data_IF_043391437955
#
_entry.id   IF_043391437955
#
_cell.length_a   1.000
_cell.length_b   1.000
_cell.length_c   1.000
_cell.angle_alpha   90.00
_cell.angle_beta   90.00
_cell.angle_gamma   90.00
#
_symmetry.space_group_name_H-M   'P 1'
#
loop_
_entity.id
_entity.type
_entity.pdbx_description
1 polymer ?
#
# COMPACT_ATOMS: atom_id res chain seq x y z
N UNK A 1 3.37 0.91 10.79
CA UNK A 1 3.47 1.23 9.39
C UNK A 1 2.80 2.83 9.50
N UNK A 2 1.74 3.04 10.05
CA UNK A 2 1.16 4.16 10.45
C UNK A 2 1.71 5.54 10.45
N UNK A 3 2.86 5.48 11.25
CA UNK A 3 4.01 6.26 12.16
C UNK A 3 4.82 7.13 10.71
N UNK A 4 4.78 7.02 9.88
CA UNK A 4 5.45 8.27 8.64
C UNK A 4 4.73 9.10 8.40
N UNK A 5 3.70 8.82 8.14
CA UNK A 5 2.11 9.62 7.61
C UNK A 5 1.95 10.56 9.14
N UNK A 6 1.94 10.20 9.84
CA UNK A 6 1.36 11.12 10.94
C UNK A 6 2.76 12.19 11.33
N UNK A 7 4.21 12.19 10.61
CA UNK A 7 4.79 12.55 11.27
C UNK A 7 5.25 13.92 9.97
N UNK A 8 4.15 13.54 9.11
CA UNK A 8 4.29 14.91 8.03
C UNK A 8 2.84 15.77 8.09
N UNK A 9 3.08 17.04 9.07
CA UNK A 9 2.09 17.28 9.10
C UNK A 9 1.58 18.69 8.28
N UNK A 10 2.02 19.11 6.43
CA UNK A 10 1.80 19.50 5.82
C UNK A 10 1.29 18.46 4.65
N UNK A 11 0.81 18.05 4.88
CA UNK A 11 0.00 16.45 3.94
C UNK A 11 -1.47 15.93 4.37
N UNK A 12 -2.36 17.16 5.68
CA UNK A 12 -3.20 16.36 6.01
C UNK A 12 -4.44 16.23 5.21
N UNK A 13 -5.03 16.31 4.68
CA UNK A 13 -5.80 15.65 3.75
C UNK A 13 -5.21 14.91 2.62
N UNK A 14 -4.08 14.82 2.00
CA UNK A 14 -3.03 13.76 1.27
C UNK A 14 -3.19 12.95 2.31
N UNK A 15 -2.92 13.09 3.51
CA UNK A 15 -2.23 11.92 4.30
C UNK A 15 -3.78 10.94 4.40
N UNK A 16 -4.80 11.46 4.82
CA UNK A 16 -5.75 10.72 5.46
C UNK A 16 -6.31 10.28 4.08
N UNK A 17 -5.95 10.38 2.18
CA UNK A 17 -6.55 9.77 1.33
C UNK A 17 -5.62 8.39 1.28
N UNK A 18 -4.44 8.74 1.81
CA UNK A 18 -3.66 8.01 1.43
C UNK A 18 -3.44 6.45 2.60
N UNK A 19 -3.77 6.98 3.51
CA UNK A 19 -3.89 6.18 4.98
C UNK A 19 -5.13 5.37 4.38
N UNK A 20 -6.39 5.78 4.16
CA UNK A 20 -7.49 5.01 3.62
C UNK A 20 -7.21 4.00 2.32
N UNK A 21 -6.44 4.53 1.31
CA UNK A 21 -6.44 3.35 -0.08
C UNK A 21 -5.18 2.53 0.33
N UNK A 22 -4.59 2.37 1.37
CA UNK A 22 -3.67 1.75 2.22
C UNK A 22 -4.40 0.67 2.76
N UNK A 23 -5.75 1.14 3.90
CA UNK A 23 -6.72 0.15 4.69
C UNK A 23 -7.13 -0.17 3.65
N UNK A 24 -7.37 -0.21 2.67
CA UNK A 24 -8.50 -0.70 1.64
C UNK A 24 -7.54 -1.44 0.65
N UNK A 25 -6.36 -1.48 0.84
CA UNK A 25 -5.43 -2.34 -0.12
C UNK A 25 -4.74 -3.48 0.70
N UNK A 26 -4.88 -3.33 2.20
CA UNK A 26 -4.59 -4.76 3.22
C UNK A 26 -6.15 -5.55 3.05
N UNK A 27 -7.48 -5.01 3.15
CA UNK A 27 -7.97 -5.84 2.93
C UNK A 27 -8.47 -6.19 1.95
N UNK A 28 -8.18 -5.85 0.93
CA UNK A 28 -7.97 -6.41 -0.73
C UNK A 28 -6.93 -7.77 -0.88
N UNK A 29 -6.23 -7.37 -0.32
CA UNK A 29 -4.72 -8.18 0.21
C UNK A 29 -5.22 -9.41 0.76
N UNK A 30 -5.95 -9.67 2.25
CA UNK A 30 -6.42 -10.15 2.89
C UNK A 30 -7.41 -11.01 2.36
N UNK A 31 -8.36 -10.84 1.65
CA UNK A 31 -9.58 -11.72 0.49
C UNK A 31 -8.77 -12.42 -0.16
N UNK A 32 -7.97 -11.86 -1.05
CA UNK A 32 -6.94 -12.36 -2.11
C UNK A 32 -6.23 -13.67 -1.63
N UNK A 33 -5.35 -13.46 -0.38
CA UNK A 33 -4.83 -14.21 0.28
C UNK A 33 -6.08 -15.86 0.63
N UNK A 34 -7.03 -15.45 0.69
CA UNK A 34 -8.01 -16.44 1.79
C UNK A 34 -8.36 -16.87 0.39
N UNK A 35 -8.70 -16.09 -0.85
CA UNK A 35 -9.41 -17.05 -1.98
C UNK A 35 -8.54 -17.65 -3.23
N UNK A 36 -7.10 -17.33 -2.85
CA UNK A 36 -6.34 -17.91 -3.92
C UNK A 36 -4.82 -18.87 -3.78
N UNK A 37 -4.84 -18.39 -2.43
CA UNK A 37 -3.54 -18.73 -1.43
C UNK A 37 -2.59 -18.45 -1.50
N UNK A 38 -2.20 -17.51 -2.27
CA UNK A 38 -0.95 -16.59 -2.77
C UNK A 38 -1.32 -15.32 -2.53
N UNK A 39 0.22 -14.26 -2.61
CA UNK A 39 0.04 -12.93 -1.72
C UNK A 39 -0.23 -12.54 -3.59
N UNK A 40 -1.15 -11.23 -3.29
CA UNK A 40 -1.38 -10.39 -4.45
C UNK A 40 -0.36 -10.36 -6.01
N UNK A 41 -0.66 -10.53 -7.23
CA UNK A 41 0.26 -9.66 -8.58
C UNK A 41 0.95 -8.56 -8.01
N UNK A 42 0.64 -7.72 -7.60
CA UNK A 42 1.07 -6.30 -7.51
C UNK A 42 2.39 -6.15 -6.45
N UNK A 43 1.96 -7.28 -5.44
CA UNK A 43 2.93 -7.48 -4.28
C UNK A 43 4.12 -8.33 -4.93
N UNK A 44 3.87 -9.51 -5.17
CA UNK A 44 4.95 -10.83 -5.86
C UNK A 44 5.44 -10.19 -6.85
N UNK A 45 5.24 -9.63 -7.76
CA UNK A 45 5.95 -8.82 -9.28
C UNK A 45 6.46 -7.12 -8.84
N UNK A 46 6.75 -7.10 -7.59
CA UNK A 46 6.93 -5.96 -7.91
C UNK A 46 8.44 -5.53 -7.70
N UNK A 47 8.72 -4.97 -8.11
CA UNK A 47 10.77 -4.51 -9.04
C UNK A 47 10.53 -2.89 -8.28
N UNK A 48 11.80 -3.01 -7.47
CA UNK A 48 12.17 -1.41 -8.02
C UNK A 48 12.40 -0.96 -9.32
N UNK A 49 12.39 0.57 -9.53
CA UNK A 49 12.09 1.23 -10.42
C UNK A 49 13.62 1.32 -11.02
N UNK A 50 13.77 0.65 -11.76
CA UNK A 50 15.41 0.83 -12.72
C UNK A 50 15.47 2.45 -13.22
N UNK A 51 16.77 3.38 -12.50
CA UNK A 51 16.58 4.68 -13.39
C UNK A 51 17.04 4.46 -14.63
N UNK A 52 16.53 4.53 -16.09
CA UNK A 52 17.12 4.64 -16.90
C UNK A 52 18.15 6.22 -16.95
N UNK A 53 19.17 5.85 -17.42
CA UNK A 53 20.33 6.80 -17.21
C UNK A 53 20.25 7.36 -18.42
#
# INVERSE_FOLDING_TARGET
>A
VEDVIDRVPKLGARAAYVKQRLRNKLIEHKHYIAEHGQDMPEIRNWKWPQKEH
#
